data_IF_971749736359
#
_entry.id   IF_971749736359
#
_cell.length_a   1.000
_cell.length_b   1.000
_cell.length_c   1.000
_cell.angle_alpha   90.00
_cell.angle_beta   90.00
_cell.angle_gamma   90.00
#
_symmetry.space_group_name_H-M   'P 1'
#
loop_
_entity.id
_entity.type
_entity.pdbx_description
1 polymer ?
#
# COMPACT_ATOMS: atom_id res chain seq x y z
N UNK A 1 23.74 -54.38 -2.59
CA UNK A 1 23.19 -53.98 -1.31
C UNK A 1 24.46 -53.84 -0.57
N UNK A 2 24.39 -52.14 -0.22
CA UNK A 2 25.31 -51.32 0.82
C UNK A 2 24.03 -50.55 1.46
N UNK A 3 23.77 -50.64 2.30
CA UNK A 3 23.54 -50.14 3.39
C UNK A 3 24.18 -48.86 3.53
N UNK A 4 23.75 -47.32 3.56
CA UNK A 4 23.98 -46.30 3.81
C UNK A 4 23.53 -45.37 5.15
N UNK A 5 24.12 -45.63 6.31
CA UNK A 5 23.59 -45.44 7.12
C UNK A 5 23.82 -43.90 6.95
N UNK A 6 22.49 -42.94 7.34
CA UNK A 6 22.69 -41.51 7.13
C UNK A 6 22.49 -41.21 8.94
N UNK A 7 23.87 -40.79 9.58
CA UNK A 7 24.23 -40.48 10.84
C UNK A 7 24.01 -38.97 10.96
N UNK A 8 22.29 -38.93 11.45
CA UNK A 8 22.01 -37.81 11.75
C UNK A 8 22.54 -36.69 13.24
N UNK A 9 23.76 -36.04 12.27
CA UNK A 9 24.27 -35.28 13.79
C UNK A 9 23.54 -34.07 14.12
N UNK A 10 22.80 -34.32 15.29
CA UNK A 10 22.63 -33.05 16.27
C UNK A 10 23.52 -32.50 16.47
N UNK A 11 23.25 -31.09 15.58
CA UNK A 11 24.44 -30.21 16.25
C UNK A 11 23.81 -29.56 17.23
N UNK A 12 23.71 -29.75 18.32
CA UNK A 12 23.41 -29.13 19.37
C UNK A 12 24.72 -27.54 19.78
N UNK A 13 24.69 -26.58 19.01
CA UNK A 13 25.19 -25.56 19.06
C UNK A 13 24.74 -25.38 20.04
N UNK A 14 25.54 -25.30 20.94
CA UNK A 14 25.19 -24.79 22.56
C UNK A 14 25.89 -22.98 22.09
N UNK A 15 25.20 -22.41 21.48
CA UNK A 15 25.32 -20.50 22.07
C UNK A 15 25.61 -20.40 23.37
N UNK A 16 27.25 -20.83 23.77
CA UNK A 16 27.27 -19.91 24.71
C UNK A 16 27.69 -18.70 24.70
N UNK A 17 26.53 -17.58 24.54
CA UNK A 17 26.40 -16.69 25.01
C UNK A 17 27.14 -16.83 25.94
N UNK A 18 28.14 -15.43 25.74
CA UNK A 18 29.42 -14.93 26.61
C UNK A 18 28.02 -14.03 27.30
N UNK A 19 27.59 -14.06 28.62
CA UNK A 19 26.88 -13.32 29.91
C UNK A 19 27.92 -12.25 29.79
N UNK A 20 27.79 -10.56 29.19
CA UNK A 20 28.68 -9.89 29.72
C UNK A 20 28.10 -9.36 31.28
N UNK A 21 28.92 -9.04 32.09
CA UNK A 21 28.12 -7.87 33.49
C UNK A 21 27.60 -7.02 32.89
N UNK A 22 27.14 -6.66 31.86
CA UNK A 22 26.63 -5.42 31.34
C UNK A 22 25.14 -6.04 30.80
N UNK A 23 24.58 -7.15 30.17
CA UNK A 23 23.53 -7.06 29.94
C UNK A 23 23.21 -9.28 30.54
N UNK A 24 22.76 -8.97 31.79
CA UNK A 24 22.03 -10.13 32.19
C UNK A 24 21.08 -10.93 31.60
N UNK A 25 20.79 -12.28 31.64
CA UNK A 25 19.63 -13.02 31.69
C UNK A 25 18.60 -12.29 32.59
N UNK A 26 17.69 -12.11 32.09
CA UNK A 26 16.49 -11.34 32.86
C UNK A 26 15.59 -12.78 33.24
N UNK A 27 15.19 -13.34 32.27
CA UNK A 27 14.47 -14.25 31.81
C UNK A 27 14.82 -15.53 31.25
N UNK A 28 13.95 -17.33 31.46
CA UNK A 28 14.76 -17.88 30.46
C UNK A 28 13.27 -19.00 29.91
N UNK A 29 12.93 -18.56 29.02
CA UNK A 29 11.68 -19.31 28.72
C UNK A 29 11.76 -20.46 27.58
N UNK A 30 11.46 -21.27 27.73
CA UNK A 30 11.55 -23.09 27.38
C UNK A 30 13.18 -23.41 27.38
N UNK A 31 14.24 -22.66 28.36
CA UNK A 31 15.74 -22.77 28.35
C UNK A 31 16.24 -21.96 27.55
N UNK A 32 15.46 -21.35 26.97
CA UNK A 32 16.25 -19.99 25.97
C UNK A 32 16.71 -18.59 27.17
N UNK A 33 17.58 -18.32 26.57
CA UNK A 33 18.00 -17.09 27.53
C UNK A 33 16.96 -15.71 27.26
N UNK A 34 16.25 -14.79 27.69
CA UNK A 34 16.02 -13.54 27.05
C UNK A 34 16.93 -12.62 28.22
N UNK A 35 17.96 -11.79 27.58
CA UNK A 35 18.73 -10.56 27.78
C UNK A 35 17.69 -9.38 28.42
N UNK A 36 18.28 -8.80 29.33
CA UNK A 36 18.05 -7.89 29.79
C UNK A 36 17.28 -6.23 28.65
N UNK A 37 18.34 -6.18 27.46
CA UNK A 37 18.17 -5.25 27.11
C UNK A 37 17.05 -5.27 26.17
N UNK A 38 16.59 -6.91 25.47
CA UNK A 38 15.62 -7.16 24.67
C UNK A 38 14.40 -6.79 25.57
N UNK A 39 14.09 -7.19 26.44
CA UNK A 39 12.97 -7.24 27.72
C UNK A 39 12.81 -5.35 27.26
N UNK A 40 14.20 -4.52 27.82
CA UNK A 40 14.21 -3.18 27.86
C UNK A 40 13.78 -2.15 26.67
N UNK A 41 14.38 -2.81 25.33
CA UNK A 41 13.85 -2.73 23.79
C UNK A 41 12.26 -2.85 23.96
N UNK A 42 11.52 -3.91 23.82
CA UNK A 42 10.19 -4.12 23.86
C UNK A 42 9.49 -3.54 25.12
N UNK A 43 10.12 -3.56 26.23
CA UNK A 43 8.95 -2.31 27.09
C UNK A 43 9.14 -1.09 27.15
N UNK A 44 10.11 -0.53 26.85
CA UNK A 44 10.11 1.18 26.43
C UNK A 44 9.14 1.35 25.11
N UNK A 45 9.77 0.56 24.07
CA UNK A 45 8.82 0.54 22.62
C UNK A 45 6.82 1.04 23.29
N UNK A 46 6.65 0.09 24.31
CA UNK A 46 5.75 0.02 24.40
C UNK A 46 5.10 0.88 25.65
N UNK A 47 6.09 1.64 25.91
CA UNK A 47 5.45 2.92 27.27
C UNK A 47 6.24 3.61 26.43
N UNK A 48 6.16 3.83 25.06
CA UNK A 48 6.86 5.44 24.51
C UNK A 48 5.94 6.10 24.34
N UNK A 49 5.83 7.80 24.46
CA UNK A 49 5.56 8.89 24.25
C UNK A 49 4.02 8.79 23.48
N UNK A 50 2.81 8.63 23.51
CA UNK A 50 1.47 8.51 22.92
C UNK A 50 0.94 7.60 23.24
N UNK A 51 1.68 6.64 23.88
CA UNK A 51 0.77 5.08 24.61
C UNK A 51 0.07 5.51 25.49
N UNK A 52 -1.00 5.15 25.72
CA UNK A 52 -2.62 5.22 26.29
C UNK A 52 -2.96 4.61 27.48
N UNK A 53 -2.15 3.29 27.63
CA UNK A 53 -2.31 2.31 28.54
C UNK A 53 -0.56 1.71 28.90
N UNK A 54 0.18 2.93 29.43
CA UNK A 54 1.58 2.95 29.74
C UNK A 54 1.28 1.44 30.62
N UNK A 55 2.21 0.23 30.74
CA UNK A 55 2.31 -0.80 31.93
C UNK A 55 3.53 -0.15 33.02
N UNK A 56 3.42 -0.72 33.90
CA UNK A 56 4.96 -0.66 34.80
C UNK A 56 5.24 -1.96 34.35
N UNK A 57 6.80 -2.05 34.90
CA UNK A 57 7.59 -3.53 35.13
C UNK A 57 6.70 -4.80 35.12
N UNK A 58 6.39 -4.77 36.28
CA UNK A 58 5.44 -5.92 37.25
C UNK A 58 4.45 -6.52 36.03
N UNK A 59 3.82 -5.54 35.44
CA UNK A 59 2.35 -5.70 35.11
C UNK A 59 2.95 -6.03 33.53
N UNK A 60 3.70 -5.37 32.47
CA UNK A 60 4.62 -6.22 31.78
C UNK A 60 5.20 -7.12 31.40
N UNK A 61 5.83 -7.58 32.40
CA UNK A 61 6.80 -9.02 32.45
C UNK A 61 5.95 -10.45 32.02
N UNK A 62 4.62 -10.25 32.64
CA UNK A 62 3.71 -11.28 32.15
C UNK A 62 2.88 -11.20 31.02
N UNK A 63 2.84 -10.28 30.33
CA UNK A 63 2.45 -9.64 28.84
C UNK A 63 3.60 -10.21 27.64
N UNK A 64 4.73 -9.88 28.52
CA UNK A 64 6.00 -10.26 27.59
C UNK A 64 6.22 -11.97 27.92
N UNK A 65 6.13 -12.76 28.83
CA UNK A 65 6.08 -13.90 28.87
C UNK A 65 5.28 -14.81 28.01
N UNK A 66 4.32 -14.13 27.82
CA UNK A 66 2.81 -14.64 26.97
C UNK A 66 3.41 -14.89 25.86
N UNK A 67 3.63 -13.54 25.41
CA UNK A 67 4.32 -13.10 23.77
C UNK A 67 5.43 -14.24 23.58
N UNK A 68 6.58 -14.44 24.70
CA UNK A 68 7.58 -15.59 24.20
C UNK A 68 7.20 -16.85 24.39
N UNK A 69 6.24 -17.13 25.13
CA UNK A 69 5.81 -18.50 25.07
C UNK A 69 4.95 -18.77 23.45
N UNK A 70 4.46 -17.99 23.45
CA UNK A 70 3.59 -18.02 21.93
C UNK A 70 4.49 -18.42 20.62
N UNK A 71 5.65 -17.58 20.73
CA UNK A 71 6.66 -17.55 19.81
C UNK A 71 7.17 -19.35 19.71
N UNK A 72 7.64 -19.47 21.34
CA UNK A 72 8.52 -20.70 21.15
C UNK A 72 7.33 -21.83 20.56
N UNK A 73 5.94 -21.47 20.68
CA UNK A 73 4.58 -22.60 20.13
C UNK A 73 4.77 -22.59 18.73
N UNK A 74 5.04 -21.15 17.91
CA UNK A 74 4.95 -21.34 16.86
C UNK A 74 7.03 -21.86 16.27
N UNK A 75 7.60 -21.67 16.78
CA UNK A 75 9.08 -22.13 16.21
C UNK A 75 8.97 -23.60 16.52
N UNK A 76 7.97 -24.56 17.57
CA UNK A 76 7.98 -25.45 17.48
C UNK A 76 7.04 -26.42 16.39
N UNK A 77 5.78 -25.53 16.23
CA UNK A 77 5.10 -25.56 14.94
C UNK A 77 6.00 -25.32 13.78
N UNK A 78 7.04 -24.89 13.71
CA UNK A 78 7.81 -24.78 12.25
C UNK A 78 7.30 -23.65 11.82
N UNK A 79 6.53 -22.59 12.16
CA UNK A 79 6.13 -21.18 11.63
C UNK A 79 6.75 -20.77 10.39
N UNK A 80 8.20 -20.82 10.91
CA UNK A 80 9.24 -19.83 10.83
C UNK A 80 9.97 -20.80 9.13
N UNK A 81 9.13 -22.30 9.00
CA UNK A 81 9.98 -22.48 7.73
C UNK A 81 8.62 -22.23 6.72
N UNK A 82 7.74 -22.00 7.03
CA UNK A 82 6.29 -21.20 6.05
C UNK A 82 6.99 -20.12 4.74
N UNK A 83 6.47 -20.50 3.47
CA UNK A 83 6.93 -19.83 2.44
C UNK A 83 6.56 -18.47 2.37
N UNK A 84 5.14 -18.08 3.42
CA UNK A 84 4.56 -17.07 3.22
C UNK A 84 5.36 -16.12 4.26
N UNK A 85 5.78 -16.99 5.90
CA UNK A 85 6.56 -16.47 6.73
C UNK A 85 8.20 -15.66 6.04
N UNK A 86 8.55 -16.78 5.46
CA UNK A 86 9.93 -16.51 4.73
C UNK A 86 10.20 -15.25 3.57
N UNK A 87 9.00 -15.31 2.55
CA UNK A 87 8.82 -14.10 1.88
C UNK A 87 8.79 -12.84 2.28
N UNK A 88 7.62 -12.73 3.73
CA UNK A 88 7.52 -11.83 4.31
C UNK A 88 8.81 -11.08 5.04
N UNK A 89 9.31 -12.09 5.82
CA UNK A 89 10.59 -11.48 6.80
C UNK A 89 11.56 -11.31 6.10
N UNK A 90 11.98 -11.90 5.25
CA UNK A 90 13.13 -11.46 4.13
C UNK A 90 12.46 -10.38 2.85
N UNK A 91 11.50 -9.69 3.08
CA UNK A 91 10.80 -8.43 2.60
C UNK A 91 11.56 -7.43 3.39
N UNK A 92 11.19 -7.29 4.50
CA UNK A 92 11.57 -6.47 6.37
C UNK A 92 12.88 -6.07 6.03
N UNK A 93 12.92 -7.48 5.99
CA UNK A 93 14.97 -7.27 6.47
C UNK A 93 15.55 -6.60 5.40
N UNK A 94 15.20 -7.22 3.93
CA UNK A 94 15.77 -6.27 2.97
C UNK A 94 15.77 -4.82 2.85
N UNK A 95 14.50 -4.61 3.25
CA UNK A 95 13.95 -2.63 3.62
C UNK A 95 15.12 -1.76 4.88
N UNK A 96 15.78 -2.82 5.25
CA UNK A 96 16.51 -2.64 6.56
C UNK A 96 18.35 -2.74 6.05
N UNK A 97 18.68 -3.43 5.32
CA UNK A 97 19.64 -4.21 5.27
C UNK A 97 20.49 -3.56 3.66
N UNK A 98 19.33 -3.69 2.70
CA UNK A 98 20.17 -3.38 1.41
C UNK A 98 20.20 -1.80 0.90
N UNK A 99 19.72 -0.77 1.33
CA UNK A 99 19.96 0.50 1.16
C UNK A 99 21.80 0.43 1.61
N UNK A 100 21.99 -0.37 2.74
CA UNK A 100 23.32 0.04 3.28
C UNK A 100 24.52 -0.18 2.10
N UNK A 101 23.99 -1.24 1.35
CA UNK A 101 25.09 -1.37 0.05
C UNK A 101 25.73 -0.30 -0.49
N UNK A 102 24.68 0.37 -1.08
CA UNK A 102 25.27 1.44 -1.75
C UNK A 102 25.49 2.97 -0.98
N UNK A 103 26.05 3.81 -2.15
CA UNK A 103 26.36 5.26 -1.07
C UNK A 103 26.04 5.91 -2.29
N UNK A 104 26.11 7.30 -1.37
CA UNK A 104 25.56 8.36 -2.65
C UNK A 104 26.70 8.49 -3.85
N UNK A 105 27.97 8.06 -3.99
CA UNK A 105 28.52 8.44 -4.29
C UNK A 105 28.23 7.08 -5.75
N UNK A 106 27.92 5.63 -5.04
CA UNK A 106 27.04 4.75 -6.55
C UNK A 106 25.77 5.44 -6.89
N UNK A 107 25.12 6.13 -6.39
CA UNK A 107 24.07 6.99 -6.54
C UNK A 107 24.52 8.36 -8.29
N UNK A 108 25.85 8.62 -7.57
CA UNK A 108 26.32 9.66 -8.22
C UNK A 108 26.63 9.14 -9.31
N UNK A 109 27.43 8.45 -9.28
CA UNK A 109 28.27 7.40 -10.63
C UNK A 109 27.42 6.80 -11.49
N UNK A 110 26.05 6.55 -10.88
CA UNK A 110 24.60 6.33 -11.89
C UNK A 110 24.31 7.18 -12.70
N UNK A 111 24.14 8.38 -12.31
CA UNK A 111 23.38 10.01 -12.35
C UNK A 111 24.82 10.19 -14.06
N UNK A 112 25.70 9.90 -13.21
CA UNK A 112 26.71 10.33 -14.94
C UNK A 112 26.57 9.77 -15.92
N UNK A 113 26.97 8.15 -15.57
CA UNK A 113 26.31 7.16 -16.62
C UNK A 113 25.06 7.90 -17.60
N UNK A 114 23.98 7.93 -16.69
CA UNK A 114 22.64 8.38 -17.39
C UNK A 114 22.80 9.40 -18.53
N UNK A 115 23.61 10.85 -17.72
CA UNK A 115 24.01 11.68 -18.46
C UNK A 115 25.00 11.60 -19.62
N UNK A 116 25.63 10.35 -19.31
CA UNK A 116 27.03 10.43 -20.35
C UNK A 116 25.82 9.52 -21.57
N UNK A 117 24.90 9.12 -21.49
CA UNK A 117 24.34 8.39 -22.35
C UNK A 117 23.08 9.11 -23.47
N UNK A 118 22.96 9.82 -22.05
CA UNK A 118 21.67 10.76 -22.74
C UNK A 118 22.76 12.12 -23.57
N UNK A 119 23.40 12.59 -23.10
CA UNK A 119 24.15 13.82 -23.96
C UNK A 119 25.05 13.12 -25.25
N UNK A 120 25.22 11.65 -25.10
CA UNK A 120 25.58 11.07 -26.67
C UNK A 120 24.75 10.60 -27.44
N UNK A 121 23.79 10.55 -26.79
CA UNK A 121 22.55 10.09 -27.82
C UNK A 121 21.82 11.69 -28.05
N UNK A 122 21.96 12.60 -27.47
CA UNK A 122 21.30 13.70 -28.13
C UNK A 122 22.41 14.56 -29.22
N UNK A 123 23.62 14.87 -28.65
CA UNK A 123 24.20 15.01 -29.58
C UNK A 123 24.77 14.53 -31.14
N UNK A 124 24.90 12.89 -30.59
CA UNK A 124 24.75 12.28 -32.03
C UNK A 124 23.60 12.67 -32.87
N UNK A 125 22.77 12.95 -32.65
CA UNK A 125 21.30 13.23 -33.41
C UNK A 125 21.20 14.62 -34.03
N UNK A 126 22.39 15.83 -33.39
CA UNK A 126 22.69 17.20 -33.95
C UNK A 126 22.47 18.11 -32.85
N UNK A 127 22.17 17.79 -31.59
CA UNK A 127 22.48 18.28 -30.06
C UNK A 127 20.92 18.81 -30.26
N UNK A 128 20.76 20.11 -29.51
CA UNK A 128 19.21 20.70 -28.97
C UNK A 128 18.95 21.62 -29.83
N UNK A 129 17.94 22.35 -29.89
CA UNK A 129 17.89 23.75 -30.26
C UNK A 129 16.66 24.63 -29.50
N UNK A 130 16.53 25.43 -29.71
CA UNK A 130 15.48 26.46 -28.97
C UNK A 130 14.79 27.54 -30.25
N UNK A 131 14.45 27.24 -30.88
CA UNK A 131 13.42 27.33 -32.04
C UNK A 131 12.33 28.65 -31.68
N UNK A 132 11.98 29.73 -32.20
CA UNK A 132 10.70 30.00 -31.92
C UNK A 132 9.86 30.52 -33.34
N UNK A 133 8.80 30.31 -33.34
CA UNK A 133 8.09 30.45 -34.68
C UNK A 133 6.86 31.16 -35.10
N UNK A 134 6.41 31.50 -36.13
CA UNK A 134 4.94 32.24 -36.43
C UNK A 134 4.01 31.45 -37.10
N UNK A 135 2.99 31.04 -36.86
CA UNK A 135 2.50 29.94 -37.20
C UNK A 135 1.06 30.83 -37.69
N UNK A 136 0.50 30.17 -39.06
CA UNK A 136 -0.47 30.89 -39.65
C UNK A 136 -0.82 29.18 -40.04
N UNK A 137 -2.50 29.09 -39.08
CA UNK A 137 -3.29 28.01 -38.72
C UNK A 137 -3.68 27.52 -40.25
N UNK A 138 -3.65 25.78 -40.93
CA UNK A 138 -4.41 25.96 -41.71
C UNK A 138 -4.91 24.24 -41.70
N UNK A 139 -6.44 23.54 -41.65
CA UNK A 139 -7.11 22.96 -41.48
C UNK A 139 -6.35 21.98 -42.75
N UNK A 140 -6.41 20.85 -42.62
CA UNK A 140 -6.19 19.95 -43.47
C UNK A 140 -7.06 19.51 -44.14
N UNK A 141 -8.39 20.21 -44.06
CA UNK A 141 -9.50 19.64 -45.07
C UNK A 141 -9.58 21.84 -45.90
N UNK A 142 -8.27 22.75 -45.82
CA UNK A 142 -8.86 23.97 -46.12
C UNK A 142 -9.01 24.12 -47.94
N UNK A 143 -10.01 24.72 -48.24
CA UNK A 143 -9.95 24.67 -49.57
C UNK A 143 -8.63 25.30 -50.18
N UNK A 144 -8.50 25.44 -51.93
CA UNK A 144 -7.46 26.04 -52.97
C UNK A 144 -7.41 27.33 -52.36
N UNK A 145 -8.76 28.03 -52.37
CA UNK A 145 -8.80 29.63 -51.87
C UNK A 145 -8.00 29.71 -50.73
N UNK A 146 -8.17 29.12 -49.53
CA UNK A 146 -7.66 29.04 -48.11
C UNK A 146 -6.36 28.96 -48.03
N UNK A 147 -6.19 27.67 -48.64
CA UNK A 147 -4.27 27.24 -49.07
C UNK A 147 -3.76 29.12 -49.85
N UNK A 148 -4.23 29.08 -50.89
CA UNK A 148 -3.78 30.51 -51.27
C UNK A 148 -3.49 31.46 -50.59
N UNK A 149 -5.07 32.20 -49.96
CA UNK A 149 -4.98 33.04 -48.94
C UNK A 149 -3.31 33.00 -47.86
N UNK A 150 -3.60 31.93 -46.86
CA UNK A 150 -2.27 31.25 -46.32
C UNK A 150 -0.62 31.28 -46.47
N UNK A 151 -0.90 30.99 -47.57
CA UNK A 151 0.44 31.36 -48.04
C UNK A 151 0.91 32.72 -48.56
N UNK A 152 -0.36 33.69 -49.57
CA UNK A 152 0.06 34.94 -49.71
C UNK A 152 0.04 35.86 -48.25
N UNK A 153 0.02 35.30 -47.00
CA UNK A 153 -0.29 35.88 -45.69
C UNK A 153 1.09 35.54 -45.40
N UNK A 154 1.58 34.28 -45.00
CA UNK A 154 2.91 33.93 -44.82
C UNK A 154 3.97 34.82 -45.39
N UNK A 155 3.96 34.91 -46.49
CA UNK A 155 5.12 34.99 -47.65
C UNK A 155 5.39 36.85 -47.34
N UNK A 156 4.00 37.52 -47.12
CA UNK A 156 3.88 38.86 -47.00
C UNK A 156 4.87 39.26 -45.67
N UNK A 157 4.37 37.96 -44.09
CA UNK A 157 5.45 38.51 -43.04
C UNK A 157 6.99 37.84 -43.65
N UNK A 158 7.52 36.70 -44.39
CA UNK A 158 8.40 36.72 -44.58
C UNK A 158 9.26 37.61 -45.17
N UNK A 159 8.62 38.87 -46.22
CA UNK A 159 9.06 39.50 -47.05
C UNK A 159 9.02 40.56 -45.84
N UNK A 160 8.17 41.04 -44.45
CA UNK A 160 8.74 42.15 -43.34
C UNK A 160 9.82 41.75 -43.23
N UNK A 161 9.91 40.18 -42.59
CA UNK A 161 11.12 40.26 -42.21
C UNK A 161 12.55 40.21 -42.33
N UNK A 162 12.44 40.30 -44.11
CA UNK A 162 13.27 40.37 -44.85
C UNK A 162 14.19 41.55 -44.89
N UNK A 163 12.76 42.66 -44.75
CA UNK A 163 13.03 43.99 -44.63
C UNK A 163 13.21 44.65 -43.49
N UNK A 164 13.94 43.64 -42.55
CA UNK A 164 14.33 44.34 -41.16
C UNK A 164 12.89 44.10 -40.31
N UNK A 165 11.89 43.82 -40.12
CA UNK A 165 10.72 43.89 -39.02
C UNK A 165 11.02 42.87 -38.22
N UNK A 166 10.36 43.03 -36.95
CA UNK A 166 11.29 42.23 -35.60
C UNK A 166 10.09 41.35 -35.99
N UNK A 167 11.08 40.23 -35.39
CA UNK A 167 10.27 38.71 -35.76
C UNK A 167 9.43 38.66 -34.22
N UNK A 168 9.89 38.94 -33.06
CA UNK A 168 9.11 39.01 -31.95
C UNK A 168 7.62 39.69 -31.59
N UNK A 169 7.72 40.59 -32.56
CA UNK A 169 6.38 41.72 -32.43
C UNK A 169 5.44 41.36 -33.75
N UNK A 170 6.18 40.95 -34.56
CA UNK A 170 5.63 40.06 -35.84
C UNK A 170 4.59 38.66 -34.88
N UNK A 171 5.42 37.74 -34.47
CA UNK A 171 4.82 36.54 -33.72
C UNK A 171 4.01 37.00 -33.05
N UNK A 172 3.82 37.99 -32.03
CA UNK A 172 3.10 38.57 -31.00
C UNK A 172 1.51 38.48 -31.32
N UNK A 173 1.92 39.38 -32.64
CA UNK A 173 0.61 39.88 -33.77
C UNK A 173 -0.30 38.84 -34.42
N UNK A 174 0.51 38.30 -35.35
CA UNK A 174 -0.12 37.68 -36.30
C UNK A 174 0.05 35.91 -35.95
N UNK A 175 1.03 35.28 -35.35
CA UNK A 175 0.58 33.91 -35.52
C UNK A 175 -0.19 33.59 -34.40
N UNK A 176 -0.87 32.07 -34.87
CA UNK A 176 -2.10 31.57 -34.66
C UNK A 176 -1.96 30.83 -33.48
N UNK A 177 -0.50 30.33 -33.09
CA UNK A 177 0.07 30.05 -32.04
C UNK A 177 -0.14 30.90 -31.00
N UNK A 178 -1.35 30.98 -30.26
CA UNK A 178 -1.18 32.00 -28.68
C UNK A 178 0.01 31.61 -27.73
N UNK A 179 0.23 30.29 -27.85
CA UNK A 179 0.86 29.93 -26.32
C UNK A 179 2.30 30.26 -26.48
N UNK A 180 2.54 30.14 -27.92
CA UNK A 180 4.20 30.69 -27.83
C UNK A 180 4.19 32.31 -28.36
N UNK A 181 3.28 32.71 -28.84
CA UNK A 181 3.18 33.99 -29.42
C UNK A 181 3.34 35.15 -28.59
N UNK A 182 2.62 35.17 -27.39
CA UNK A 182 2.83 35.88 -25.79
C UNK A 182 4.51 35.83 -25.58
N UNK A 183 5.31 35.03 -26.25
CA UNK A 183 6.63 35.18 -25.95
C UNK A 183 7.74 35.39 -26.69
N UNK A 184 6.92 36.04 -28.01
CA UNK A 184 7.69 36.33 -29.42
C UNK A 184 7.72 35.10 -30.27
N UNK A 185 6.68 34.04 -29.97
CA UNK A 185 6.87 32.89 -30.65
C UNK A 185 7.99 32.08 -30.08
N UNK A 186 8.58 31.92 -29.52
CA UNK A 186 9.47 30.78 -28.53
C UNK A 186 9.03 30.11 -28.14
N UNK A 187 9.78 28.52 -28.31
CA UNK A 187 9.09 27.41 -28.09
C UNK A 187 10.54 26.56 -27.02
N UNK A 188 10.26 25.81 -26.23
CA UNK A 188 11.62 25.37 -25.13
C UNK A 188 12.49 24.97 -26.14
N UNK A 189 13.59 24.13 -25.75
CA UNK A 189 14.07 23.52 -26.00
C UNK A 189 13.88 22.37 -26.36
N UNK A 190 14.57 21.81 -27.56
CA UNK A 190 13.70 20.48 -28.21
C UNK A 190 15.40 19.19 -29.01
N UNK A 191 15.23 18.09 -28.80
CA UNK A 191 15.64 17.92 -29.58
C UNK A 191 15.01 17.22 -30.95
N UNK A 192 15.94 16.30 -31.92
CA UNK A 192 15.15 15.51 -32.48
C UNK A 192 14.34 14.41 -32.47
N UNK A 193 13.14 14.54 -33.21
CA UNK A 193 11.50 13.33 -33.16
C UNK A 193 10.83 14.02 -32.16
N UNK A 194 11.14 15.29 -31.67
CA UNK A 194 10.19 15.89 -30.76
C UNK A 194 9.05 17.35 -31.70
N UNK A 195 9.43 17.49 -32.67
CA UNK A 195 8.85 18.31 -33.45
C UNK A 195 7.97 17.21 -35.31
N UNK A 196 6.90 17.99 -35.96
CA UNK A 196 6.85 17.29 -36.80
C UNK A 196 7.95 17.59 -37.74
N UNK A 197 7.75 16.44 -38.59
CA UNK A 197 9.12 16.67 -39.36
C UNK A 197 9.33 17.40 -40.55
N UNK A 198 8.43 18.46 -40.91
CA UNK A 198 8.60 19.34 -42.01
C UNK A 198 9.30 20.40 -41.44
N UNK A 199 8.89 20.66 -40.00
CA UNK A 199 9.27 22.00 -39.30
C UNK A 199 10.55 21.78 -38.63
N UNK A 200 10.60 20.48 -37.85
CA UNK A 200 12.30 19.95 -37.87
C UNK A 200 13.21 20.15 -38.73
N UNK A 201 12.87 19.62 -39.65
CA UNK A 201 13.85 19.08 -40.59
C UNK A 201 14.08 20.96 -41.47
N UNK A 202 13.33 22.05 -41.06
CA UNK A 202 13.65 23.19 -41.68
C UNK A 202 14.25 23.86 -40.22
N UNK A 203 13.95 23.65 -38.97
CA UNK A 203 14.65 24.52 -37.97
C UNK A 203 16.25 23.65 -37.65
N UNK A 204 16.27 22.60 -37.68
CA UNK A 204 17.79 21.81 -37.96
C UNK A 204 18.26 22.33 -39.03
N UNK A 205 18.13 22.71 -40.08
CA UNK A 205 18.72 23.43 -41.32
C UNK A 205 19.18 25.04 -40.59
N UNK A 206 18.75 25.58 -39.93
CA UNK A 206 19.04 27.50 -39.72
C UNK A 206 19.97 27.30 -38.53
N UNK A 207 20.98 28.02 -38.42
CA UNK A 207 21.95 28.78 -37.67
C UNK A 207 21.01 29.47 -36.86
N UNK A 208 22.01 29.79 -35.97
CA UNK A 208 22.02 30.68 -34.65
C UNK A 208 21.45 31.85 -35.50
N UNK A 209 20.17 32.69 -35.07
CA UNK A 209 19.98 34.00 -35.54
C UNK A 209 19.12 33.87 -37.02
N UNK A 210 19.32 32.74 -37.66
CA UNK A 210 18.51 32.84 -38.90
C UNK A 210 17.13 32.76 -38.77
N UNK A 211 16.59 33.17 -39.59
CA UNK A 211 14.89 32.97 -39.76
C UNK A 211 14.91 31.96 -41.62
N UNK A 212 13.83 30.78 -41.66
CA UNK A 212 13.67 30.09 -42.53
C UNK A 212 12.51 30.64 -43.91
N UNK A 213 12.66 30.37 -44.66
CA UNK A 213 11.35 30.51 -45.80
C UNK A 213 9.92 30.17 -44.97
N UNK A 214 8.94 30.24 -45.50
CA UNK A 214 7.92 29.67 -45.38
C UNK A 214 7.89 28.15 -45.24
N UNK A 215 7.69 27.54 -44.51
CA UNK A 215 7.43 26.05 -43.93
C UNK A 215 5.92 25.48 -44.16
N UNK A 216 5.42 24.42 -44.68
CA UNK A 216 4.15 23.86 -44.60
C UNK A 216 4.58 22.62 -43.97
N UNK A 217 3.58 22.27 -42.92
CA UNK A 217 2.95 21.05 -41.62
C UNK A 217 1.66 20.97 -41.96
N UNK A 218 1.63 20.02 -41.67
CA UNK A 218 -0.08 20.05 -40.76
C UNK A 218 -0.70 20.57 -40.22
N UNK A 219 -0.27 21.68 -39.60
CA UNK A 219 -0.64 22.41 -38.29
C UNK A 219 -0.93 23.96 -39.50
N UNK A 220 0.09 23.92 -40.72
CA UNK A 220 0.04 25.20 -41.64
C UNK A 220 0.91 25.84 -41.93
N UNK A 221 1.33 27.06 -42.41
CA UNK A 221 2.72 27.42 -42.54
C UNK A 221 3.16 28.39 -41.32
N UNK A 222 4.65 27.98 -40.39
CA UNK A 222 5.33 28.36 -40.49
C UNK A 222 6.33 29.57 -40.92
N UNK A 223 6.75 30.43 -40.09
CA UNK A 223 8.56 30.90 -39.98
C UNK A 223 8.81 30.83 -38.82
N UNK A 224 10.32 30.07 -39.23
CA UNK A 224 11.01 29.88 -37.74
C UNK A 224 12.22 30.62 -37.33
N UNK A 225 12.73 30.82 -36.44
CA UNK A 225 13.61 31.98 -36.46
C UNK A 225 15.06 30.71 -35.11
N UNK A 226 15.98 30.59 -35.55
CA UNK A 226 16.60 29.78 -34.60
C UNK A 226 17.36 30.43 -33.64
N UNK A 227 16.32 30.55 -32.13
CA UNK A 227 17.18 31.35 -31.28
C UNK A 227 18.79 30.81 -30.68
N UNK A 228 18.62 29.61 -30.39
CA UNK A 228 19.93 29.20 -30.36
C UNK A 228 19.87 27.38 -30.58
N UNK A 229 21.45 26.86 -30.35
CA UNK A 229 21.89 25.52 -30.85
C UNK A 229 22.58 25.21 -29.83
N UNK A 230 22.56 23.64 -29.65
CA UNK A 230 23.97 23.61 -28.85
C UNK A 230 23.91 21.91 -28.50
N UNK A 231 24.92 21.34 -27.80
CA UNK A 231 24.89 19.96 -27.08
C UNK A 231 24.30 20.06 -25.94
N UNK A 232 23.62 19.15 -25.75
CA UNK A 232 23.38 19.03 -24.39
C UNK A 232 23.38 19.21 -23.34
N UNK A 233 22.49 19.51 -22.14
CA UNK A 233 23.13 20.67 -20.79
C UNK A 233 24.16 20.49 -20.35
N UNK A 234 25.39 21.16 -19.66
CA UNK A 234 26.05 20.58 -19.03
C UNK A 234 25.41 19.86 -17.16
N UNK A 235 26.22 18.79 -17.52
CA UNK A 235 25.81 17.88 -15.72
C UNK A 235 25.23 18.89 -14.66
N UNK A 236 25.62 19.41 -14.06
CA UNK A 236 25.67 20.36 -13.26
C UNK A 236 23.92 20.94 -13.63
N UNK A 237 24.18 21.57 -14.52
CA UNK A 237 22.54 21.99 -14.37
C UNK A 237 21.23 21.03 -14.60
N UNK A 238 21.68 19.83 -15.42
CA UNK A 238 20.76 18.86 -15.28
C UNK A 238 20.17 17.91 -14.13
N UNK A 239 22.03 17.70 -13.55
CA UNK A 239 22.09 16.45 -12.06
C UNK A 239 20.45 16.62 -11.19
N UNK A 240 20.24 17.61 -10.72
CA UNK A 240 18.95 17.28 -10.05
C UNK A 240 17.95 16.65 -10.50
N UNK A 241 17.72 16.97 -11.75
CA UNK A 241 16.47 16.06 -13.07
C UNK A 241 16.82 14.72 -12.55
N UNK A 242 18.39 14.78 -13.21
CA UNK A 242 18.55 13.25 -13.02
C UNK A 242 18.40 12.77 -11.85
N UNK A 243 18.75 12.96 -10.57
CA UNK A 243 18.73 12.39 -9.54
C UNK A 243 17.04 12.13 -8.97
N UNK A 244 16.43 13.04 -9.49
CA UNK A 244 14.36 12.72 -9.37
C UNK A 244 14.42 11.84 -9.85
N UNK A 245 15.15 11.35 -11.52
CA UNK A 245 14.56 10.24 -12.31
C UNK A 245 15.33 8.90 -11.52
N UNK A 246 16.13 9.34 -10.81
CA UNK A 246 16.70 7.92 -10.26
C UNK A 246 15.95 7.30 -9.08
N UNK A 247 15.44 8.87 -8.34
CA UNK A 247 14.21 7.91 -7.01
C UNK A 247 13.02 7.81 -8.27
N UNK A 248 12.23 8.56 -9.11
CA UNK A 248 11.01 8.29 -9.00
C UNK A 248 10.85 6.88 -9.85
N UNK A 249 12.43 6.10 -10.83
CA UNK A 249 11.73 5.13 -11.49
C UNK A 249 12.50 4.18 -10.14
N UNK A 250 12.64 4.38 -9.02
CA UNK A 250 13.37 3.10 -8.55
C UNK A 250 14.61 2.77 -9.00
N UNK A 251 15.64 3.47 -9.38
CA UNK A 251 17.11 2.63 -9.98
C UNK A 251 17.78 2.42 -8.89
N UNK A 252 17.38 3.73 -7.84
CA UNK A 252 18.82 3.09 -6.54
C UNK A 252 18.46 0.96 -6.24
N UNK A 253 17.24 0.67 -6.10
CA UNK A 253 17.40 -0.62 -6.41
C UNK A 253 17.83 -1.53 -7.35
N UNK A 254 17.93 -1.02 -8.39
CA UNK A 254 18.85 -2.07 -9.59
C UNK A 254 20.63 -1.40 -9.55
N UNK A 255 20.53 -0.73 -8.45
CA UNK A 255 22.41 0.10 -7.94
C UNK A 255 22.47 -1.48 -6.99
N UNK A 256 21.85 -1.42 -6.29
CA UNK A 256 22.12 -2.55 -5.22
C UNK A 256 21.64 -4.19 -5.44
N UNK A 257 21.12 -4.18 -6.85
CA UNK A 257 20.81 -5.37 -7.28
C UNK A 257 22.43 -5.69 -8.07
N UNK A 258 22.74 -4.57 -8.54
CA UNK A 258 24.05 -5.09 -9.34
C UNK A 258 25.15 -5.42 -8.75
N UNK A 259 25.48 -4.36 -7.30
CA UNK A 259 26.23 -4.34 -6.49
C UNK A 259 26.64 -5.90 -5.60
N UNK A 260 24.99 -6.05 -5.22
CA UNK A 260 25.18 -7.17 -4.50
C UNK A 260 25.31 -8.45 -6.15
N UNK A 261 24.99 -8.88 -7.04
CA UNK A 261 25.47 -9.88 -8.25
C UNK A 261 26.76 -9.64 -8.13
N UNK A 262 27.96 -8.59 -8.02
CA UNK A 262 29.11 -8.17 -8.35
C UNK A 262 29.57 -9.10 -6.61
N UNK A 263 28.93 -8.65 -5.76
CA UNK A 263 30.01 -8.94 -4.29
C UNK A 263 29.79 -10.35 -4.57
N UNK A 264 28.28 -11.57 -4.92
CA UNK A 264 28.32 -12.49 -4.47
C UNK A 264 29.30 -13.81 -5.50
N UNK A 265 29.40 -12.83 -7.17
CA UNK A 265 29.92 -13.81 -7.80
C UNK A 265 31.13 -13.47 -7.38
N UNK A 266 32.00 -12.48 -6.94
CA UNK A 266 33.32 -12.47 -6.24
C UNK A 266 33.40 -13.53 -5.40
N UNK A 267 32.57 -13.69 -4.24
CA UNK A 267 32.49 -14.26 -2.98
C UNK A 267 31.84 -16.07 -3.46
N UNK A 268 31.81 -15.68 -4.51
CA UNK A 268 31.13 -17.67 -4.99
C UNK A 268 29.62 -18.05 -4.31
N UNK A 269 29.05 -16.94 -3.77
CA UNK A 269 27.89 -17.23 -2.92
C UNK A 269 26.53 -16.27 -3.88
N UNK A 270 25.58 -16.55 -3.26
CA UNK A 270 24.40 -15.77 -3.71
C UNK A 270 23.88 -14.57 -2.98
N UNK A 271 23.69 -13.79 -3.58
CA UNK A 271 23.06 -12.39 -3.18
C UNK A 271 22.21 -12.32 -1.89
N UNK A 272 20.93 -13.09 -1.74
CA UNK A 272 20.74 -13.42 -0.65
C UNK A 272 21.79 -13.80 0.70
N UNK A 273 22.83 -14.61 0.39
CA UNK A 273 24.08 -14.95 1.56
C UNK A 273 24.59 -13.52 1.69
N UNK A 274 25.09 -12.47 0.95
CA UNK A 274 25.80 -11.53 1.11
C UNK A 274 24.75 -10.53 2.20
N UNK A 275 23.39 -10.55 1.79
CA UNK A 275 22.70 -9.66 2.78
C UNK A 275 22.13 -10.18 4.13
N UNK A 276 22.62 -11.60 4.15
CA UNK A 276 22.23 -12.20 5.63
C UNK A 276 24.06 -12.04 6.13
N UNK A 277 24.57 -11.86 5.77
CA UNK A 277 25.93 -12.09 6.59
C UNK A 277 26.02 -10.52 7.04
N UNK A 278 25.64 -9.77 5.88
CA UNK A 278 25.43 -7.83 5.74
C UNK A 278 24.64 -7.77 7.40
N UNK A 279 23.24 -8.28 7.08
CA UNK A 279 22.90 -8.42 8.36
C UNK A 279 23.36 -8.68 9.59
N UNK A 280 24.04 -9.72 9.61
CA UNK A 280 24.33 -10.02 10.98
C UNK A 280 25.46 -9.64 11.52
N UNK A 281 26.65 -9.22 10.58
CA UNK A 281 27.31 -7.67 11.06
C UNK A 281 27.10 -6.53 11.52
N UNK A 282 25.79 -6.07 11.40
CA UNK A 282 25.17 -5.05 11.39
C UNK A 282 24.63 -4.76 13.15
N UNK A 283 23.67 -6.29 12.98
CA UNK A 283 23.25 -7.02 13.82
C UNK A 283 23.85 -6.97 15.54
N UNK A 284 25.26 -7.62 15.06
CA UNK A 284 26.16 -7.40 15.85
C UNK A 284 26.81 -6.28 16.60
N UNK A 285 26.62 -5.33 15.76
CA UNK A 285 27.36 -3.61 16.38
C UNK A 285 26.33 -2.82 16.73
N UNK A 286 24.83 -3.10 16.26
CA UNK A 286 23.57 -2.33 16.81
C UNK A 286 22.72 -2.91 17.28
N UNK A 287 22.49 -2.85 18.58
CA UNK A 287 21.41 -3.18 19.43
C UNK A 287 19.95 -2.79 19.00
N UNK A 288 19.73 -1.83 18.63
CA UNK A 288 18.57 -1.34 18.21
C UNK A 288 17.76 -2.06 17.00
N UNK A 289 19.09 -1.84 15.86
CA UNK A 289 18.99 -2.85 14.88
C UNK A 289 18.13 -4.30 14.77
N UNK A 290 19.39 -5.02 15.52
CA UNK A 290 18.97 -6.61 16.06
C UNK A 290 17.68 -6.70 16.90
N UNK A 291 17.23 -6.27 17.53
CA UNK A 291 15.78 -5.94 18.83
C UNK A 291 14.70 -5.62 17.41
N UNK A 292 15.12 -4.88 16.88
CA UNK A 292 14.03 -4.35 15.90
C UNK A 292 13.81 -5.31 14.72
N UNK A 293 14.94 -6.40 13.85
CA UNK A 293 14.57 -7.35 13.59
C UNK A 293 14.28 -8.94 14.09
N UNK A 294 14.83 -8.82 15.28
CA UNK A 294 14.19 -9.98 16.41
C UNK A 294 12.67 -9.90 16.61
N UNK A 295 12.45 -8.43 16.69
CA UNK A 295 10.34 -8.19 17.00
C UNK A 295 9.63 -8.17 15.21
N UNK A 296 10.13 -7.97 14.79
CA UNK A 296 9.71 -8.65 13.97
C UNK A 296 9.29 -10.08 13.25
N UNK A 297 10.29 -10.51 13.37
CA UNK A 297 10.64 -11.62 13.05
C UNK A 297 9.46 -12.61 14.24
N UNK A 298 9.65 -12.61 15.71
CA UNK A 298 8.93 -13.10 16.36
C UNK A 298 7.69 -12.56 16.45
N UNK A 299 7.23 -11.34 15.93
CA UNK A 299 5.84 -10.66 15.55
C UNK A 299 5.03 -11.67 14.11
N UNK A 300 5.78 -11.75 13.33
CA UNK A 300 5.07 -12.95 12.31
C UNK A 300 4.73 -14.30 12.80
N UNK A 301 5.65 -14.25 13.53
CA UNK A 301 5.35 -15.69 14.29
C UNK A 301 4.20 -16.08 15.12
N UNK A 302 3.92 -14.66 16.01
CA UNK A 302 3.20 -14.32 16.78
C UNK A 302 2.01 -14.43 16.26
N UNK A 303 1.96 -13.54 15.39
CA UNK A 303 0.42 -13.41 14.41
C UNK A 303 -0.03 -14.86 13.77
N UNK A 304 1.20 -15.94 13.09
CA UNK A 304 0.37 -17.07 12.16
C UNK A 304 -0.02 -17.93 13.43
N UNK A 305 0.60 -18.03 14.46
CA UNK A 305 0.19 -18.67 15.22
C UNK A 305 -1.23 -18.63 16.28
N UNK A 306 -1.39 -17.46 16.29
CA UNK A 306 -2.46 -16.80 17.25
C UNK A 306 -3.58 -17.12 16.08
N UNK A 307 -3.14 -16.30 15.01
CA UNK A 307 -4.68 -16.72 13.89
C UNK A 307 -4.84 -18.44 14.09
N UNK A 308 -4.21 -19.13 13.91
CA UNK A 308 -4.23 -20.63 13.49
C UNK A 308 -4.64 -21.07 14.81
N UNK A 309 -3.93 -20.69 16.18
CA UNK A 309 -5.01 -21.52 17.04
C UNK A 309 -5.79 -20.56 18.20
N UNK A 310 -6.23 -19.21 17.64
CA UNK A 310 -7.53 -18.64 18.58
C UNK A 310 -8.52 -17.54 17.03
N UNK A 311 -7.95 -16.62 16.27
CA UNK A 311 -8.72 -16.50 15.83
C UNK A 311 -9.74 -17.08 14.30
N UNK A 312 -9.05 -17.85 13.48
CA UNK A 312 -9.70 -18.26 12.85
C UNK A 312 -10.24 -19.63 13.57
N UNK A 313 -10.09 -20.18 14.62
CA UNK A 313 -10.89 -21.32 15.10
C UNK A 313 -11.95 -20.40 15.67
N UNK A 314 -12.35 -19.24 16.32
CA UNK A 314 -13.23 -18.17 16.97
C UNK A 314 -13.82 -18.24 15.52
N UNK A 315 -13.53 -17.91 14.27
CA UNK A 315 -14.66 -17.26 13.77
C UNK A 315 -15.09 -18.61 12.80
N UNK A 316 -14.65 -20.13 12.57
CA UNK A 316 -15.63 -20.80 12.09
C UNK A 316 -16.06 -21.92 12.76
N UNK A 317 -15.49 -21.93 14.42
CA UNK A 317 -16.22 -22.83 15.37
C UNK A 317 -17.37 -22.72 15.13
N UNK A 318 -18.75 -22.94 14.28
CA UNK A 318 -19.92 -22.46 15.25
C UNK A 318 -20.78 -23.32 16.43
N UNK A 319 -19.89 -24.56 16.17
CA UNK A 319 -20.32 -25.38 17.46
C UNK A 319 -20.15 -24.65 18.80
N UNK A 320 -18.69 -24.50 18.73
CA UNK A 320 -17.94 -23.87 19.98
C UNK A 320 -18.93 -22.82 20.08
N UNK A 321 -19.07 -21.32 19.34
CA UNK A 321 -19.52 -20.08 18.95
C UNK A 321 -20.55 -20.42 19.99
N UNK A 322 -21.51 -21.44 19.83
CA UNK A 322 -23.10 -22.02 19.79
C UNK A 322 -23.01 -22.54 21.62
N UNK A 323 -22.24 -23.49 21.83
CA UNK A 323 -21.59 -24.23 23.24
C UNK A 323 -21.44 -22.83 24.00
N UNK A 324 -20.47 -21.71 23.72
CA UNK A 324 -20.17 -20.59 24.18
C UNK A 324 -21.33 -20.13 24.82
N UNK A 325 -22.18 -19.39 23.81
CA UNK A 325 -23.09 -18.70 23.82
C UNK A 325 -24.06 -19.19 24.69
N UNK A 326 -24.67 -20.18 25.04
CA UNK A 326 -25.53 -20.92 25.30
C UNK A 326 -25.27 -21.17 26.79
N UNK A 327 -23.33 -21.06 27.34
CA UNK A 327 -23.26 -21.05 28.73
C UNK A 327 -23.27 -19.76 29.18
N UNK A 328 -23.03 -19.11 27.99
CA UNK A 328 -22.97 -17.50 29.03
C UNK A 328 -24.25 -16.54 28.68
N UNK A 329 -25.23 -17.46 28.60
CA UNK A 329 -26.60 -16.41 27.66
C UNK A 329 -26.54 -15.25 28.82
N UNK A 330 -26.59 -15.29 29.58
CA UNK A 330 -26.84 -13.83 30.87
C UNK A 330 -26.06 -12.71 30.44
N UNK A 331 -25.35 -12.68 30.07
CA UNK A 331 -24.18 -11.96 30.02
C UNK A 331 -24.67 -10.81 28.82
N UNK A 332 -25.23 -11.97 27.45
CA UNK A 332 -25.56 -11.13 25.97
C UNK A 332 -26.76 -10.98 26.18
N UNK A 333 -27.46 -10.51 27.21
CA UNK A 333 -28.87 -9.97 27.62
C UNK A 333 -28.96 -8.56 26.84
N UNK A 334 -30.01 -8.16 26.48
CA UNK A 334 -29.88 -7.14 25.88
C UNK A 334 -31.12 -6.20 27.28
N UNK A 335 -31.09 -4.94 26.93
CA UNK A 335 -31.89 -4.08 28.37
C UNK A 335 -33.15 -3.89 27.37
N UNK A 336 -33.42 -3.97 26.06
CA UNK A 336 -34.24 -3.72 25.57
C UNK A 336 -34.62 -4.63 24.60
N UNK A 337 -36.45 -4.77 24.38
CA UNK A 337 -36.49 -5.79 22.96
C UNK A 337 -35.96 -5.19 21.56
N UNK A 338 -35.44 -6.39 20.62
CA UNK A 338 -35.39 -6.06 19.31
C UNK A 338 -36.33 -6.21 18.37
N UNK A 339 -36.05 -5.80 17.11
CA UNK A 339 -36.70 -6.57 16.06
C UNK A 339 -35.87 -6.99 15.25
N UNK A 340 -36.39 -8.70 15.28
CA UNK A 340 -34.90 -9.19 14.15
C UNK A 340 -35.54 -8.94 13.05
N UNK A 341 -35.43 -8.80 12.01
CA UNK A 341 -35.93 -8.79 10.68
C UNK A 341 -35.47 -7.87 9.45
N UNK A 342 -36.45 -7.74 8.78
CA UNK A 342 -35.95 -6.65 7.38
C UNK A 342 -37.07 -5.60 7.24
N UNK A 343 -36.71 -4.16 6.86
CA UNK A 343 -37.41 -3.24 6.10
C UNK A 343 -37.45 -3.96 4.80
N UNK A 344 -38.16 -3.44 3.95
CA UNK A 344 -37.98 -3.71 2.36
C UNK A 344 -39.10 -2.61 1.69
N UNK A 345 -38.40 -2.10 1.21
CA UNK A 345 -39.26 -1.03 -0.23
C UNK A 345 -39.29 -1.76 -1.55
N UNK A 346 -40.37 -1.42 -1.90
CA UNK A 346 -40.50 -2.08 -3.18
C UNK A 346 -41.60 -1.10 -4.23
N UNK A 347 -41.35 -1.26 -5.76
CA UNK A 347 -41.99 -0.56 -6.56
C UNK A 347 -43.42 -0.91 -6.81
N UNK A 348 -43.73 -2.23 -6.65
CA UNK A 348 -44.92 -2.61 -6.93
C UNK A 348 -45.76 -3.17 -5.50
N UNK A 349 -46.74 -3.47 -5.59
CA UNK A 349 -47.58 -3.45 -4.10
C UNK A 349 -47.42 -5.23 -4.35
N UNK A 350 -47.90 -5.98 -5.60
CA UNK A 350 -47.58 -7.20 -6.20
C UNK A 350 -46.11 -7.77 -5.07
N UNK A 351 -45.08 -7.42 -4.96
CA UNK A 351 -43.61 -7.33 -4.54
C UNK A 351 -43.83 -7.33 -2.90
N UNK A 352 -43.82 -6.79 -2.09
CA UNK A 352 -44.53 -6.65 -1.02
C UNK A 352 -45.02 -8.48 -0.52
N UNK A 353 -46.06 -8.87 -0.76
CA UNK A 353 -46.59 -10.55 -0.73
C UNK A 353 -45.40 -11.24 -0.98
N UNK A 354 -44.62 -10.90 -2.31
CA UNK A 354 -44.06 -11.99 -3.30
C UNK A 354 -42.75 -12.03 -2.45
N UNK A 355 -41.73 -10.68 -2.06
CA UNK A 355 -40.64 -10.81 -0.70
C UNK A 355 -40.90 -11.48 0.68
N UNK A 356 -41.92 -11.29 0.87
CA UNK A 356 -42.01 -12.15 2.18
C UNK A 356 -42.21 -13.66 2.11
N UNK A 357 -42.71 -13.90 1.22
CA UNK A 357 -43.14 -15.31 0.83
C UNK A 357 -41.33 -16.12 0.41
N UNK A 358 -40.99 -15.39 -0.41
CA UNK A 358 -39.71 -15.81 -1.03
C UNK A 358 -38.78 -16.29 0.46
N UNK A 359 -39.13 -15.56 1.89
CA UNK A 359 -37.54 -15.57 3.08
C UNK A 359 -38.79 -17.01 3.91
N UNK A 360 -39.84 -16.81 4.13
CA UNK A 360 -40.84 -17.29 4.73
C UNK A 360 -40.20 -19.22 5.04
N UNK A 361 -39.52 -19.40 5.93
CA UNK A 361 -39.09 -20.88 6.37
C UNK A 361 -37.62 -20.56 6.20
N UNK A 362 -37.00 -19.69 5.59
CA UNK A 362 -35.56 -19.64 4.94
C UNK A 362 -35.04 -19.36 6.99
N UNK A 363 -33.52 -19.85 7.12
CA UNK A 363 -32.83 -18.93 8.34
C UNK A 363 -32.49 -17.89 7.78
N UNK A 364 -32.49 -17.06 9.22
CA UNK A 364 -31.99 -15.46 8.93
C UNK A 364 -31.32 -14.94 7.99
N UNK A 365 -29.93 -15.85 8.42
CA UNK A 365 -28.86 -15.29 7.20
C UNK A 365 -28.88 -15.58 5.85
N UNK A 366 -30.04 -16.49 5.09
CA UNK A 366 -30.10 -16.83 4.02
C UNK A 366 -31.14 -15.70 3.36
N UNK A 367 -31.51 -14.77 4.19
CA UNK A 367 -32.35 -14.43 3.22
C UNK A 367 -31.51 -12.60 2.35
N UNK A 368 -30.74 -12.39 2.90
CA UNK A 368 -30.19 -11.45 1.48
C UNK A 368 -29.48 -11.82 0.31
N UNK A 369 -28.99 -13.15 0.20
CA UNK A 369 -28.87 -13.77 -0.95
C UNK A 369 -30.21 -14.35 -2.12
N UNK A 370 -31.10 -14.85 -1.15
CA UNK A 370 -32.47 -15.12 -1.47
C UNK A 370 -33.28 -14.36 -2.53
N UNK A 371 -33.10 -13.00 -1.40
CA UNK A 371 -33.78 -12.11 -2.20
C UNK A 371 -33.30 -11.09 -3.33
N UNK A 372 -31.65 -11.25 -2.87
CA UNK A 372 -30.72 -10.52 -4.07
C UNK A 372 -31.09 -11.63 -5.22
N UNK A 373 -31.21 -13.02 -5.32
CA UNK A 373 -30.76 -13.59 -7.09
C UNK A 373 -32.59 -13.78 -6.85
N UNK A 374 -33.14 -13.18 -6.41
CA UNK A 374 -34.78 -13.76 -6.78
C UNK A 374 -35.29 -12.17 -7.67
N UNK A 375 -34.85 -11.33 -7.35
CA UNK A 375 -35.75 -9.54 -7.08
C UNK A 375 -34.88 -9.00 -7.80
N UNK A 376 -33.51 -9.09 -7.66
CA UNK A 376 -32.67 -8.29 -8.41
C UNK A 376 -31.53 -9.00 -9.26
N UNK A 377 -30.99 -8.09 -10.44
CA UNK A 377 -30.02 -8.49 -11.40
C UNK A 377 -29.12 -7.29 -11.90
N UNK A 378 -28.27 -7.74 -12.62
CA UNK A 378 -27.27 -6.25 -12.94
C UNK A 378 -27.82 -5.33 -13.48
N UNK A 379 -29.16 -5.82 -14.30
CA UNK A 379 -29.79 -4.82 -15.19
C UNK A 379 -31.36 -4.02 -14.50
N UNK A 380 -31.38 -5.01 -13.36
CA UNK A 380 -32.94 -4.03 -12.61
C UNK A 380 -32.84 -4.53 -10.93
N UNK A 381 -32.98 -2.86 -10.75
CA UNK A 381 -33.13 -3.06 -9.38
C UNK A 381 -34.44 -2.89 -8.97
N UNK A 382 -35.40 -4.41 -8.26
CA UNK A 382 -36.68 -3.96 -8.25
C UNK A 382 -37.30 -4.16 -6.88
N UNK A 383 -36.45 -4.19 -5.78
CA UNK A 383 -36.80 -4.47 -4.33
C UNK A 383 -35.18 -3.33 -3.88
N UNK A 384 -34.98 -2.75 -2.54
CA UNK A 384 -34.26 -2.40 -1.51
C UNK A 384 -34.32 -3.11 -0.46
N UNK A 385 -33.49 -3.93 0.66
CA UNK A 385 -34.08 -4.31 1.61
C UNK A 385 -32.88 -3.67 2.21
N UNK A 386 -33.08 -3.59 3.61
CA UNK A 386 -32.72 -3.55 4.84
C UNK A 386 -32.62 -4.87 6.13
N UNK A 387 -31.94 -5.46 6.25
CA UNK A 387 -31.63 -6.65 7.18
C UNK A 387 -31.03 -6.17 8.62
N UNK A 388 -31.66 -6.62 9.12
CA UNK A 388 -30.81 -6.77 10.65
C UNK A 388 -31.58 -6.96 12.22
N UNK A 389 -30.93 -6.58 13.08
CA UNK A 389 -31.42 -6.76 14.57
C UNK A 389 -31.48 -4.94 14.88
N UNK A 390 -32.72 -4.56 14.77
CA UNK A 390 -32.64 -3.40 15.08
C UNK A 390 -33.38 -3.20 16.69
N UNK A 391 -32.33 -1.78 17.15
CA UNK A 391 -33.21 -1.46 18.55
C UNK A 391 -34.23 -0.39 18.08
N UNK A 392 -34.78 0.37 19.01
CA UNK A 392 -35.76 1.79 18.83
C UNK A 392 -34.42 2.88 18.41
N UNK A 393 -34.71 3.27 17.92
CA UNK A 393 -33.71 4.54 17.01
C UNK A 393 -32.66 4.09 16.25
N UNK A 394 -32.36 2.76 15.33
CA UNK A 394 -32.25 2.19 14.31
C UNK A 394 -32.31 2.51 13.23
N UNK A 395 -33.85 2.55 12.85
CA UNK A 395 -35.13 2.65 11.42
C UNK A 395 -36.22 3.17 11.91
N UNK A 396 -36.29 4.46 11.29
CA UNK A 396 -37.52 5.41 11.67
C UNK A 396 -38.95 4.51 11.00
N UNK A 397 -38.45 3.41 10.01
CA UNK A 397 -39.94 2.60 9.90
C UNK A 397 -40.31 1.52 11.08
N UNK A 398 -39.23 1.10 11.62
CA UNK A 398 -39.26 0.13 12.28
C UNK A 398 -39.71 0.49 13.45
N UNK A 399 -39.03 1.74 14.22
CA UNK A 399 -39.95 2.72 15.10
C UNK A 399 -40.97 2.56 14.99
N UNK A 400 -42.01 3.22 14.24
CA UNK A 400 -42.70 3.36 13.65
C UNK A 400 -44.03 2.21 13.74
N UNK A 401 -43.54 1.16 12.98
CA UNK A 401 -44.63 -0.75 12.59
C UNK A 401 -44.52 -1.46 13.87
N UNK A 402 -43.31 -1.05 14.35
CA UNK A 402 -42.76 -2.74 15.09
C UNK A 402 -42.60 -2.01 16.42
N UNK A 403 -41.77 -0.61 17.16
CA UNK A 403 -42.44 -0.05 18.51
C UNK A 403 -43.11 1.04 18.86
N UNK A 404 -44.04 1.12 17.57
CA UNK A 404 -44.91 2.20 17.91
C UNK A 404 -44.64 3.46 18.57
N UNK A 405 -43.32 3.76 18.04
CA UNK A 405 -43.59 5.43 18.49
C UNK A 405 -43.64 6.01 16.80
N UNK A 406 -44.94 7.07 17.26
CA UNK A 406 -45.51 8.13 16.66
C UNK A 406 -44.82 8.74 16.35
N UNK A 407 -43.65 9.38 16.65
CA UNK A 407 -42.66 10.85 16.18
C UNK A 407 -41.83 10.83 15.24
N UNK A 408 -41.64 9.10 15.06
CA UNK A 408 -40.42 8.19 14.21
C UNK A 408 -40.69 8.89 12.94
N UNK A 409 -39.60 9.84 12.09
CA UNK A 409 -39.40 10.04 11.05
C UNK A 409 -38.95 8.66 10.02
N UNK A 410 -39.81 8.92 9.27
CA UNK A 410 -39.28 8.00 7.78
C UNK A 410 -39.10 8.32 6.79
N UNK A 411 -37.71 7.83 6.18
CA UNK A 411 -37.08 8.09 5.23
C UNK A 411 -37.91 7.65 3.84
N UNK A 412 -38.27 8.26 3.02
CA UNK A 412 -39.49 7.75 1.67
C UNK A 412 -38.38 7.53 1.01
N UNK A 413 -38.29 6.29 -0.30
CA UNK A 413 -37.54 6.41 -0.74
C UNK A 413 -38.41 6.70 -2.39
N UNK A 414 -37.91 7.51 -2.70
CA UNK A 414 -38.92 7.99 -4.55
C UNK A 414 -38.97 6.94 -5.88
N UNK A 415 -38.12 6.39 -5.56
CA UNK A 415 -38.01 5.12 -6.42
C UNK A 415 -38.70 3.63 -5.88
N UNK A 416 -39.02 3.43 -4.68
CA UNK A 416 -39.39 2.53 -4.05
C UNK A 416 -40.35 2.55 -2.98
N UNK A 417 -41.37 3.13 -3.31
CA UNK A 417 -42.40 3.91 -2.39
C UNK A 417 -43.37 3.19 -1.83
N UNK A 418 -43.30 2.14 -1.64
CA UNK A 418 -43.85 0.87 -0.77
C UNK A 418 -43.00 0.15 0.43
N UNK A 419 -43.18 0.69 1.47
CA UNK A 419 -42.06 0.26 2.50
C UNK A 419 -43.43 -0.79 2.99
N UNK A 420 -42.12 -1.87 3.32
CA UNK A 420 -43.06 -3.30 4.49
C UNK A 420 -41.59 -3.74 5.11
N UNK A 421 -41.92 -4.25 6.58
CA UNK A 421 -41.67 -5.00 7.71
C UNK A 421 -41.55 -6.92 7.40
N UNK A 422 -40.70 -7.49 7.78
CA UNK A 422 -40.75 -9.08 7.88
C UNK A 422 -40.03 -9.72 8.59
N UNK A 423 -40.70 -10.27 10.03
CA UNK A 423 -39.01 -10.54 11.32
C UNK A 423 -40.20 -10.85 12.05
N UNK A 424 -39.51 -10.41 13.50
CA UNK A 424 -40.17 -10.99 14.60
C UNK A 424 -39.58 -9.69 15.91
N UNK A 425 -40.44 -9.21 16.57
CA UNK A 425 -39.55 -9.13 18.11
C UNK A 425 -39.18 -10.30 18.96
N UNK A 426 -38.06 -9.75 19.57
CA UNK A 426 -36.82 -10.83 20.04
C UNK A 426 -37.18 -9.88 21.59
N UNK A 427 -37.16 -10.22 22.87
CA UNK A 427 -36.79 -9.66 24.02
C UNK A 427 -35.35 -9.96 24.47
N UNK A 428 -35.03 -11.05 23.79
CA UNK A 428 -33.33 -11.54 24.05
C UNK A 428 -32.80 -11.79 22.84
N UNK A 429 -31.38 -12.09 22.31
CA UNK A 429 -30.76 -13.10 21.68
C UNK A 429 -31.21 -14.40 21.92
N UNK A 430 -31.87 -15.12 20.76
CA UNK A 430 -32.04 -16.63 20.77
C UNK A 430 -30.88 -17.28 20.16
N UNK A 431 -29.92 -17.15 19.65
CA UNK A 431 -28.66 -17.56 19.14
C UNK A 431 -27.78 -16.93 19.48
N UNK A 432 -26.26 -17.49 19.14
CA UNK A 432 -24.88 -16.08 19.39
C UNK A 432 -25.12 -15.22 17.99
N UNK A 433 -25.68 -16.06 17.06
CA UNK A 433 -25.75 -15.00 15.54
C UNK A 433 -26.84 -13.65 15.94
N UNK A 434 -27.05 -13.78 16.41
CA UNK A 434 -28.42 -12.54 17.42
C UNK A 434 -27.08 -11.71 17.80
N UNK A 435 -26.04 -11.86 18.37
CA UNK A 435 -25.06 -11.30 18.77
C UNK A 435 -23.10 -11.72 18.61
N UNK A 436 -23.37 -12.05 17.42
CA UNK A 436 -22.31 -12.86 16.43
C UNK A 436 -21.02 -12.27 16.83
N UNK A 437 -20.94 -11.05 16.97
CA UNK A 437 -19.35 -9.99 16.98
C UNK A 437 -19.29 -10.05 18.62
N UNK A 438 -19.64 -10.00 19.73
CA UNK A 438 -19.85 -10.15 21.49
C UNK A 438 -18.89 -11.38 21.29
N UNK A 439 -19.96 -12.46 20.54
CA UNK A 439 -19.58 -14.07 21.04
C UNK A 439 -18.44 -14.22 20.89
N UNK A 440 -18.12 -13.85 19.88
CA UNK A 440 -16.95 -13.99 18.97
C UNK A 440 -15.74 -13.39 19.64
N UNK A 441 -15.72 -12.23 20.34
CA UNK A 441 -14.79 -11.47 20.84
C UNK A 441 -14.55 -12.26 22.13
N UNK A 442 -15.12 -12.38 23.05
CA UNK A 442 -15.38 -13.01 24.35
C UNK A 442 -15.03 -14.38 24.19
N UNK A 443 -15.12 -15.35 22.83
CA UNK A 443 -14.68 -16.68 22.76
C UNK A 443 -13.35 -16.79 22.78
N UNK A 444 -12.62 -15.54 21.25
CA UNK A 444 -11.43 -15.50 21.26
C UNK A 444 -10.29 -15.36 22.66
N UNK A 445 -10.68 -14.59 23.32
CA UNK A 445 -10.18 -13.96 25.15
C UNK A 445 -10.49 -15.57 25.54
N UNK A 446 -11.40 -16.41 25.65
CA UNK A 446 -11.86 -17.46 26.14
C UNK A 446 -10.30 -18.71 25.78
N UNK A 447 -10.36 -19.07 24.72
CA UNK A 447 -9.33 -19.47 23.98
C UNK A 447 -8.26 -19.43 24.18
N UNK A 448 -7.68 -17.91 23.96
CA UNK A 448 -6.52 -17.37 24.10
C UNK A 448 -6.07 -17.60 25.34
N UNK A 449 -7.04 -17.49 26.41
CA UNK A 449 -6.50 -17.87 27.76
C UNK A 449 -6.20 -19.14 28.17
N UNK A 450 -7.04 -19.82 27.59
CA UNK A 450 -6.70 -21.70 27.79
C UNK A 450 -5.78 -21.78 26.81
N UNK A 451 -5.40 -21.11 25.64
CA UNK A 451 -4.13 -21.69 25.24
C UNK A 451 -2.90 -21.25 25.89
N UNK A 452 -3.01 -19.89 26.13
CA UNK A 452 -1.78 -19.25 27.54
C UNK A 452 -1.26 -19.86 28.58
N UNK A 453 -2.42 -20.58 29.41
CA UNK A 453 -2.61 -21.33 30.94
C UNK A 453 -2.08 -22.70 29.92
N UNK A 454 -2.03 -23.57 28.41
CA UNK A 454 -1.45 -24.52 27.76
C UNK A 454 -0.10 -24.40 27.92
N UNK A 455 0.43 -23.33 27.60
CA UNK A 455 1.74 -23.11 27.01
C UNK A 455 2.83 -22.66 28.18
N UNK A 456 1.85 -21.79 29.11
CA UNK A 456 2.68 -22.00 30.50
C UNK A 456 2.94 -23.43 31.37
N UNK A 457 1.93 -24.37 31.27
CA UNK A 457 2.33 -25.51 31.98
C UNK A 457 3.37 -26.20 31.14
N UNK A 458 3.07 -26.03 29.92
CA UNK A 458 4.27 -26.84 28.73
C UNK A 458 5.49 -26.14 28.85
N UNK A 459 5.85 -24.73 28.63
CA UNK A 459 7.01 -24.57 28.86
C UNK A 459 7.91 -24.00 30.22
N UNK A 460 8.73 -24.14 30.52
CA UNK A 460 9.43 -23.76 31.64
C UNK A 460 10.05 -22.23 31.78
N UNK A 461 9.60 -21.29 32.23
CA UNK A 461 9.42 -19.83 32.63
C UNK A 461 10.22 -19.76 34.37
N UNK A 462 11.48 -19.05 33.82
CA UNK A 462 12.19 -18.57 35.02
C UNK A 462 12.73 -17.19 35.07
N UNK A 463 11.85 -16.62 35.77
CA UNK A 463 12.55 -14.61 36.04
C UNK A 463 13.48 -14.48 36.98
N UNK A 464 14.63 -13.83 36.81
CA UNK A 464 15.41 -12.98 37.45
C UNK A 464 15.21 -11.93 38.13
N UNK A 465 14.52 -12.03 39.35
CA UNK A 465 13.51 -10.58 39.99
C UNK A 465 14.49 -9.94 40.51
N UNK A 466 16.39 -10.08 40.51
CA UNK A 466 17.22 -9.32 40.60
C UNK A 466 17.65 -8.18 39.18
N UNK A 467 17.56 -8.80 38.06
CA UNK A 467 17.49 -7.95 37.23
C UNK A 467 16.20 -7.87 36.75
N UNK A 468 15.21 -8.05 37.29
CA UNK A 468 14.10 -7.66 36.66
C UNK A 468 13.88 -5.88 37.34
N UNK A 469 14.35 -5.93 38.54
CA UNK A 469 14.56 -4.93 39.24
C UNK A 469 15.68 -3.92 38.87
N UNK A 470 16.35 -3.73 37.95
CA UNK A 470 16.91 -2.87 37.47
C UNK A 470 16.73 -2.23 35.99
N UNK A 471 15.94 -3.25 35.26
CA UNK A 471 15.06 -2.58 34.37
C UNK A 471 14.99 -0.88 34.31
N UNK A 472 15.64 -0.30 33.11
CA UNK A 472 15.76 0.91 32.94
C UNK A 472 16.76 1.61 34.55
N UNK A 473 17.22 0.83 34.75
CA UNK A 473 18.18 1.44 36.26
C UNK A 473 19.27 1.03 36.55
N UNK A 474 20.25 1.15 35.58
CA UNK A 474 21.40 0.08 35.46
C UNK A 474 22.58 0.93 35.08
#
# INVERSE_FOLDING_TARGET
>A
MKKMLFAALLFVASVANAQTKDDPVIMTVNGQPVLRSEFEYSFNKNNSDGVIDKKNVAEYVDLFINYKLKVEAAKEARMDTMTSFREEFVSYRDQQIRPTFITDADVEAEAHRIYDETAHRIDSMGGMMKPAHILLMLGQKATEAQQKAAKTRIDSIAKALKNGADFVDLARRLSDDKSSAVNGGELPWVTKGQLVPDFEKAAFALNKGEVSEPVLSPYGYHIIKMIDKGSFFPYDSVRTDILNFIEQRNIRESIVDKKLNEMAEAEGTTAEAIVEKKMNEMTAQDEELKYLIQEYHDGLLLYEISNKKVWEKANKDEAGLAAFFNKNKKKYAWDEPRFKGMVYHVKEQGDVKAVKNAVKGLAFDKWAEKLRTTFNNDSVLRIRVEKGIFKQGDNGFVDREIFKVKTAEVKKLEKFPIDAVYGKKLKKPESYQDVRGLVVADYQEALENEWVAELRRKYAVKVDEKVLKTVNNH
#
